data_IF_576189260419
#
_entry.id   IF_576189260419
#
_cell.length_a   1.000
_cell.length_b   1.000
_cell.length_c   1.000
_cell.angle_alpha   90.00
_cell.angle_beta   90.00
_cell.angle_gamma   90.00
#
_symmetry.space_group_name_H-M   'P 1'
#
loop_
_entity.id
_entity.type
_entity.pdbx_description
1 polymer ?
#
# COMPACT_ATOMS: atom_id res chain seq x y z
N UNK A 1 19.33 -12.44 7.23
CA UNK A 1 18.25 -13.45 7.99
C UNK A 1 18.99 -12.80 9.57
N UNK A 2 19.94 -11.93 10.20
CA UNK A 2 19.96 -11.53 11.49
C UNK A 2 19.01 -10.55 12.03
N UNK A 3 18.61 -9.99 11.20
CA UNK A 3 17.22 -8.48 11.06
C UNK A 3 15.93 -9.39 11.81
N UNK A 4 15.62 -10.11 10.96
CA UNK A 4 14.51 -10.91 10.87
C UNK A 4 14.47 -11.99 12.35
N UNK A 5 15.22 -12.71 12.74
CA UNK A 5 15.78 -13.84 13.65
C UNK A 5 15.31 -13.04 14.97
N UNK A 6 16.37 -11.47 14.82
CA UNK A 6 16.43 -10.47 16.00
C UNK A 6 14.59 -9.93 16.53
N UNK A 7 14.13 -9.36 15.49
CA UNK A 7 12.37 -9.68 15.12
C UNK A 7 11.39 -10.58 15.39
N UNK A 8 11.98 -11.79 15.33
CA UNK A 8 11.09 -13.26 15.93
C UNK A 8 11.88 -13.60 17.79
N UNK A 9 12.55 -12.86 17.59
CA UNK A 9 12.96 -13.16 19.39
C UNK A 9 12.41 -12.39 20.24
N UNK A 10 12.45 -10.84 19.65
CA UNK A 10 11.70 -9.97 20.35
C UNK A 10 9.87 -10.14 20.44
N UNK A 11 9.35 -10.41 19.55
CA UNK A 11 8.13 -10.74 19.54
C UNK A 11 6.85 -11.61 18.77
N UNK A 12 8.05 -12.85 19.03
CA UNK A 12 7.69 -14.38 18.59
C UNK A 12 6.51 -14.59 19.52
N UNK A 13 6.53 -14.31 20.75
CA UNK A 13 5.82 -15.04 22.05
C UNK A 13 4.22 -14.25 21.68
N UNK A 14 4.52 -13.09 21.30
CA UNK A 14 3.24 -12.34 21.30
C UNK A 14 2.28 -12.30 20.11
N UNK A 15 3.43 -12.58 18.68
CA UNK A 15 2.91 -12.48 17.82
C UNK A 15 3.49 -14.03 16.74
N UNK A 16 3.15 -14.77 17.62
CA UNK A 16 3.97 -16.19 16.48
C UNK A 16 3.19 -16.30 15.04
N UNK A 17 1.75 -16.03 14.84
CA UNK A 17 1.46 -16.43 13.41
C UNK A 17 2.07 -14.92 12.12
N UNK A 18 2.61 -13.64 12.64
CA UNK A 18 3.19 -13.18 12.65
C UNK A 18 4.24 -13.21 11.85
N UNK A 19 4.88 -13.83 12.70
CA UNK A 19 6.51 -14.20 12.80
C UNK A 19 6.74 -15.44 11.73
N UNK A 20 5.34 -16.40 11.54
CA UNK A 20 5.90 -17.44 10.80
C UNK A 20 5.28 -16.73 9.69
N UNK A 21 4.44 -15.97 8.80
CA UNK A 21 4.08 -15.28 7.73
C UNK A 21 5.36 -14.62 7.36
N UNK A 22 6.30 -13.63 7.85
CA UNK A 22 7.50 -13.54 7.76
C UNK A 22 8.08 -14.24 7.13
N UNK A 23 8.63 -15.49 8.18
CA UNK A 23 9.47 -16.45 7.08
C UNK A 23 8.98 -17.06 6.06
N UNK A 24 7.66 -17.74 5.72
CA UNK A 24 7.22 -18.00 4.71
C UNK A 24 7.16 -17.16 3.53
N UNK A 25 7.04 -16.08 3.99
CA UNK A 25 7.33 -15.24 2.51
C UNK A 25 8.20 -14.03 2.57
N UNK A 26 8.99 -14.28 3.29
CA UNK A 26 10.03 -13.74 3.09
C UNK A 26 11.16 -12.99 2.19
N UNK A 27 10.75 -13.94 0.92
CA UNK A 27 11.43 -13.55 0.08
C UNK A 27 11.11 -12.48 -1.08
N UNK A 28 9.21 -12.51 -1.06
CA UNK A 28 8.56 -11.73 -1.79
C UNK A 28 8.53 -10.71 -1.24
N UNK A 29 8.41 -10.59 0.09
CA UNK A 29 8.49 -9.32 0.78
C UNK A 29 9.66 -8.74 0.98
N UNK A 30 10.94 -9.25 0.98
CA UNK A 30 12.47 -9.00 0.19
C UNK A 30 12.27 -8.32 -0.98
N UNK A 31 11.66 -8.61 -2.05
CA UNK A 31 12.17 -8.38 -3.14
C UNK A 31 12.26 -6.73 -3.57
N UNK A 32 11.59 -6.00 -2.92
CA UNK A 32 11.72 -4.51 -2.90
C UNK A 32 13.23 -3.99 -2.83
N UNK A 33 13.82 -4.57 -1.63
CA UNK A 33 15.49 -4.51 -1.49
C UNK A 33 16.30 -4.28 -3.15
N UNK A 34 15.99 -5.28 -3.96
CA UNK A 34 16.71 -5.34 -5.46
C UNK A 34 16.50 -4.04 -5.67
N UNK A 35 15.68 -2.85 -5.39
CA UNK A 35 15.80 -1.78 -5.91
C UNK A 35 16.45 -0.39 -5.30
N UNK A 36 16.76 0.84 -6.03
CA UNK A 36 17.50 1.68 -4.84
C UNK A 36 16.94 2.11 -4.22
N UNK A 37 17.43 2.87 -3.20
CA UNK A 37 17.21 3.00 -1.29
C UNK A 37 16.28 4.19 -2.11
N UNK A 38 16.26 5.34 -3.05
CA UNK A 38 15.30 6.59 -3.09
C UNK A 38 14.04 5.66 -3.53
N UNK A 39 13.86 4.80 -4.27
CA UNK A 39 12.78 4.17 -4.92
C UNK A 39 12.34 3.18 -3.63
N UNK A 40 13.17 2.64 -3.23
CA UNK A 40 12.11 1.62 -1.78
C UNK A 40 11.52 2.37 -1.37
N UNK A 41 11.56 4.09 -0.61
CA UNK A 41 10.93 4.62 -0.08
C UNK A 41 9.67 5.33 -0.68
N UNK A 42 9.59 5.50 -2.19
CA UNK A 42 8.18 5.25 -2.94
C UNK A 42 7.35 3.85 -2.72
N UNK A 43 8.13 2.66 -2.53
CA UNK A 43 7.25 1.46 -2.28
C UNK A 43 6.80 1.55 -0.82
N UNK A 44 7.95 1.32 0.24
CA UNK A 44 7.47 0.86 1.36
C UNK A 44 6.42 2.05 1.72
N UNK A 45 6.15 3.03 1.63
CA UNK A 45 5.37 4.06 1.72
C UNK A 45 3.72 3.57 1.75
N UNK A 46 2.89 3.55 2.47
CA UNK A 46 1.73 2.75 2.49
C UNK A 46 1.04 4.30 2.07
N UNK A 47 1.35 5.32 2.33
CA UNK A 47 0.38 6.67 2.37
C UNK A 47 -0.57 6.56 1.43
N UNK A 48 0.17 6.71 0.08
CA UNK A 48 -0.83 6.52 -1.35
C UNK A 48 -1.93 5.71 -1.46
N UNK A 49 -1.25 4.09 -0.94
CA UNK A 49 -2.34 3.49 -1.21
C UNK A 49 -3.29 3.53 0.33
N UNK A 50 -3.32 3.88 1.16
CA UNK A 50 -3.97 4.57 2.36
C UNK A 50 -4.84 5.57 1.77
N UNK A 51 -4.69 6.52 1.14
CA UNK A 51 -5.25 7.50 0.37
C UNK A 51 -6.19 7.00 -0.43
N UNK A 52 -6.04 6.30 -1.48
CA UNK A 52 -7.19 5.57 -2.24
C UNK A 52 -7.77 4.91 -1.38
N UNK A 53 -7.80 4.10 -0.57
CA UNK A 53 -8.56 3.16 0.49
C UNK A 53 -9.65 4.15 0.92
N UNK A 54 -9.01 5.50 1.76
CA UNK A 54 -10.02 6.54 2.47
C UNK A 54 -10.96 7.07 1.26
N UNK A 55 -10.12 7.31 0.06
CA UNK A 55 -11.35 7.81 -1.04
C UNK A 55 -12.03 7.10 -1.07
N UNK A 56 -11.89 5.94 -1.49
CA UNK A 56 -13.01 4.80 -1.90
C UNK A 56 -14.33 4.61 -0.38
N UNK A 57 -13.62 4.42 0.52
CA UNK A 57 -14.53 4.59 1.75
C UNK A 57 -15.50 5.43 1.62
N UNK A 58 -14.71 6.52 1.90
CA UNK A 58 -15.39 7.89 1.82
C UNK A 58 -16.56 7.71 0.55
N UNK A 59 -16.42 7.30 -0.27
CA UNK A 59 -17.23 8.09 -1.33
C UNK A 59 -18.34 6.83 -1.78
N UNK A 60 -17.79 5.50 -0.94
CA UNK A 60 -18.91 4.67 -0.98
C UNK A 60 -19.70 4.74 0.37
N UNK A 61 -19.22 4.79 1.75
CA UNK A 61 -20.50 5.30 2.47
C UNK A 61 -21.29 5.68 2.62
N UNK A 62 -21.38 7.04 1.78
CA UNK A 62 -22.12 8.32 1.92
C UNK A 62 -23.60 7.90 1.19
N UNK A 63 -23.38 6.76 0.18
CA UNK A 63 -24.12 6.16 -0.84
C UNK A 63 -25.29 5.65 -0.66
N UNK A 64 -26.65 5.71 0.06
CA UNK A 64 -27.36 5.12 0.52
C UNK A 64 -27.62 3.24 -0.05
N UNK A 65 -27.20 2.49 0.12
CA UNK A 65 -26.76 1.20 -0.47
C UNK A 65 -26.46 1.45 -1.73
N UNK A 66 -25.39 0.26 -1.38
CA UNK A 66 -25.35 -0.11 -2.87
C UNK A 66 -25.44 -1.02 -3.59
N UNK A 67 -26.83 -0.80 -4.90
CA UNK A 67 -27.41 -1.36 -5.13
C UNK A 67 -26.96 -2.58 -6.24
N UNK A 68 -25.99 -2.49 -6.44
CA UNK A 68 -25.50 -3.52 -7.39
C UNK A 68 -23.74 -2.85 -7.78
N UNK A 69 -23.05 -4.76 -8.23
CA UNK A 69 -21.90 -3.80 -8.53
C UNK A 69 -21.49 -3.51 -9.50
N UNK A 70 -22.24 -3.00 -10.55
CA UNK A 70 -22.54 -2.19 -12.15
C UNK A 70 -22.56 -0.50 -11.20
N UNK A 71 -23.17 -0.67 -10.48
CA UNK A 71 -23.25 0.69 -9.52
C UNK A 71 -21.97 0.95 -8.59
N UNK A 72 -21.53 0.56 -7.98
CA UNK A 72 -20.32 0.48 -6.99
C UNK A 72 -19.13 0.87 -7.94
N UNK A 73 -18.67 0.21 -9.55
CA UNK A 73 -17.83 0.08 -10.33
C UNK A 73 -18.30 2.03 -10.55
N UNK A 74 -19.03 2.44 -11.41
CA UNK A 74 -19.33 3.42 -12.13
C UNK A 74 -19.15 4.64 -10.99
N UNK A 75 -19.73 4.57 -9.71
CA UNK A 75 -19.20 5.52 -8.75
C UNK A 75 -17.79 5.44 -8.14
N UNK A 76 -16.65 4.47 -7.87
CA UNK A 76 -15.89 3.91 -8.18
C UNK A 76 -15.06 4.63 -9.12
N UNK A 77 -14.84 4.63 -10.64
CA UNK A 77 -14.59 4.82 -12.05
C UNK A 77 -14.67 7.10 -11.91
N UNK A 78 -15.75 7.08 -11.23
CA UNK A 78 -15.92 8.45 -11.24
C UNK A 78 -15.28 8.82 -10.14
N UNK A 79 -15.01 8.67 -9.50
CA UNK A 79 -14.26 9.03 -8.02
C UNK A 79 -12.66 9.08 -8.52
N UNK A 80 -12.31 7.92 -9.38
CA UNK A 80 -10.93 8.36 -9.55
C UNK A 80 -10.87 9.26 -10.49
N UNK A 81 -11.53 9.31 -11.52
CA UNK A 81 -11.44 10.38 -12.69
C UNK A 81 -11.05 11.96 -11.70
N UNK A 82 -12.42 12.60 -10.86
CA UNK A 82 -12.00 13.65 -9.99
C UNK A 82 -10.80 13.87 -9.07
N UNK A 83 -10.15 12.49 -8.54
CA UNK A 83 -8.76 12.34 -7.87
C UNK A 83 -7.72 12.19 -8.82
N UNK A 84 -7.72 12.25 -9.89
CA UNK A 84 -6.71 12.07 -10.53
C UNK A 84 -6.34 13.56 -11.60
N UNK A 85 -7.49 13.99 -11.28
CA UNK A 85 -7.25 15.61 -11.43
C UNK A 85 -6.68 16.18 -10.51
N UNK A 86 -6.79 16.09 -9.64
CA UNK A 86 -6.25 16.66 -8.77
C UNK A 86 -4.60 16.10 -8.05
N UNK A 87 -4.50 14.78 -8.54
CA UNK A 87 -3.05 13.55 -8.72
C UNK A 87 -1.72 14.44 -9.51
N UNK A 88 -1.64 15.18 -9.89
CA UNK A 88 -0.93 16.00 -10.95
C UNK A 88 0.51 16.49 -10.40
N UNK A 89 0.45 16.00 -9.12
CA UNK A 89 1.89 15.94 -7.98
C UNK A 89 2.77 14.85 -8.40
N UNK A 90 4.04 15.12 -9.02
CA UNK A 90 4.80 14.29 -9.36
C UNK A 90 5.34 13.67 -7.88
N UNK A 91 6.34 12.52 -8.18
CA UNK A 91 6.51 11.35 -6.46
C UNK A 91 8.05 12.38 -6.14
N UNK A 92 8.14 12.41 -5.01
CA UNK A 92 9.31 13.07 -4.40
C UNK A 92 10.40 12.26 -4.60
N UNK A 93 11.51 13.17 -5.17
CA UNK A 93 13.14 12.48 -5.48
C UNK A 93 12.77 12.17 -6.77
N UNK A 94 11.60 12.34 -7.20
CA UNK A 94 11.37 11.06 -8.99
C UNK A 94 12.72 11.82 -9.88
N UNK A 95 13.17 12.95 -9.69
CA UNK A 95 14.48 12.86 -10.39
C UNK A 95 15.88 12.39 -10.32
N UNK A 96 15.88 12.14 -8.87
CA UNK A 96 17.12 10.73 -8.52
C UNK A 96 16.52 9.30 -8.89
N UNK A 97 15.57 9.39 -8.87
CA UNK A 97 14.81 7.79 -9.08
C UNK A 97 15.17 7.59 -10.74
N UNK A 98 15.13 8.63 -11.67
CA UNK A 98 15.03 8.72 -13.34
C UNK A 98 16.44 8.33 -13.45
N UNK A 99 17.08 8.88 -12.84
CA UNK A 99 18.31 9.11 -13.70
C UNK A 99 19.21 7.75 -13.18
#
# INVERSE_FOLDING_TARGET
MQNLDEFAKKWGQKYPSIIKSWYANFAELTTFFKYPYELRQAIYTINSIQSVNKLIKKNTKTKGGIQSVNYLSKITYLTFQNATEKWQRQVRNWHIIKN
#
